data_IF_899475192697
#
_entry.id   IF_899475192697
#
_cell.length_a   1.000
_cell.length_b   1.000
_cell.length_c   1.000
_cell.angle_alpha   90.00
_cell.angle_beta   90.00
_cell.angle_gamma   90.00
#
_symmetry.space_group_name_H-M   'P 1'
#
loop_
_entity.id
_entity.type
_entity.pdbx_description
1 polymer ?
#
# COMPACT_ATOMS: atom_id res chain seq x y z
N UNK A 1 7.84 -24.88 92.79
CA UNK A 1 7.54 -25.91 91.68
C UNK A 1 6.89 -25.35 90.44
N UNK A 2 5.57 -24.58 91.52
CA UNK A 2 4.77 -23.54 90.46
C UNK A 2 5.44 -22.91 89.39
N UNK A 3 6.42 -21.77 89.70
CA UNK A 3 6.66 -20.81 88.32
C UNK A 3 7.39 -22.18 87.31
N UNK A 4 7.79 -23.20 87.25
CA UNK A 4 8.56 -24.00 86.18
C UNK A 4 7.43 -24.51 85.29
N UNK A 5 6.05 -25.17 86.30
CA UNK A 5 4.84 -25.35 85.73
C UNK A 5 3.92 -24.59 84.83
N UNK A 6 4.46 -22.88 85.36
CA UNK A 6 3.52 -22.46 84.63
C UNK A 6 4.06 -21.12 83.38
N UNK A 7 5.49 -21.75 83.28
CA UNK A 7 5.86 -21.20 82.16
C UNK A 7 5.64 -22.31 80.89
N UNK A 8 6.07 -23.75 80.97
CA UNK A 8 6.00 -24.97 80.48
C UNK A 8 4.36 -24.77 79.52
N UNK A 9 3.53 -24.05 80.37
CA UNK A 9 2.36 -24.00 79.78
C UNK A 9 2.02 -22.98 79.05
N UNK A 10 2.79 -21.27 79.14
CA UNK A 10 2.55 -20.38 78.49
C UNK A 10 3.78 -20.91 77.29
N UNK A 11 4.73 -21.60 77.24
CA UNK A 11 5.32 -22.30 75.87
C UNK A 11 4.62 -22.60 75.06
N UNK A 12 3.71 -23.99 75.48
CA UNK A 12 3.09 -24.76 74.88
C UNK A 12 1.59 -24.03 74.09
N UNK A 13 1.35 -22.59 75.28
CA UNK A 13 0.35 -21.84 74.06
C UNK A 13 0.94 -21.36 73.12
N UNK A 14 2.16 -20.43 73.32
CA UNK A 14 2.64 -19.35 72.34
C UNK A 14 3.14 -20.71 71.02
N UNK A 15 3.42 -21.45 71.25
CA UNK A 15 3.08 -22.86 69.91
C UNK A 15 2.24 -22.85 69.28
N UNK A 16 1.56 -23.77 70.08
CA UNK A 16 -0.43 -23.78 69.36
C UNK A 16 -0.64 -21.96 68.58
N UNK A 17 -0.51 -21.21 69.11
CA UNK A 17 -1.17 -19.90 68.67
C UNK A 17 -0.32 -19.40 67.60
N UNK A 18 1.23 -20.00 67.34
CA UNK A 18 2.08 -19.96 66.20
C UNK A 18 1.72 -20.81 65.12
N UNK A 19 1.37 -22.10 65.41
CA UNK A 19 1.05 -23.40 64.74
C UNK A 19 -0.18 -22.75 63.77
N UNK A 20 -1.71 -22.19 64.71
CA UNK A 20 -2.93 -21.63 63.98
C UNK A 20 -2.56 -20.61 63.66
N UNK A 21 -1.92 -19.65 63.44
CA UNK A 21 -1.58 -18.66 62.68
C UNK A 21 -1.06 -18.72 61.18
N UNK A 22 -0.24 -20.00 61.32
CA UNK A 22 0.77 -20.41 60.10
C UNK A 22 -0.39 -21.11 59.61
N UNK A 23 -1.09 -22.23 60.11
CA UNK A 23 -2.22 -23.16 59.36
C UNK A 23 -3.04 -21.64 58.68
N UNK A 24 -3.46 -20.95 59.41
CA UNK A 24 -4.60 -19.97 58.91
C UNK A 24 -4.33 -18.94 57.70
N UNK A 25 -2.79 -18.98 57.45
CA UNK A 25 -2.04 -17.78 56.59
C UNK A 25 -1.82 -19.21 55.46
N UNK A 26 -1.82 -20.37 55.18
CA UNK A 26 -1.46 -21.44 54.43
C UNK A 26 -2.73 -21.56 53.69
N UNK A 27 -3.53 -21.74 54.33
CA UNK A 27 -5.44 -21.83 54.00
C UNK A 27 -5.95 -20.69 53.56
N UNK A 28 -5.01 -19.40 53.49
CA UNK A 28 -5.58 -18.15 53.04
C UNK A 28 -4.82 -17.85 51.70
N UNK A 29 -3.80 -18.80 51.74
CA UNK A 29 -2.74 -18.89 50.23
C UNK A 29 -3.21 -19.37 49.01
N UNK A 30 -3.53 -20.70 49.81
CA UNK A 30 -4.67 -21.83 48.90
C UNK A 30 -5.93 -21.18 48.23
N UNK A 31 -6.58 -20.55 48.89
CA UNK A 31 -8.18 -19.88 48.60
C UNK A 31 -7.44 -18.99 47.89
N UNK A 32 -6.40 -17.76 48.08
CA UNK A 32 -6.41 -16.66 47.14
C UNK A 32 -5.54 -17.55 45.61
N UNK A 33 -4.83 -18.43 45.49
CA UNK A 33 -4.78 -19.30 44.37
C UNK A 33 -5.93 -19.75 43.75
N UNK A 34 -6.76 -20.15 44.14
CA UNK A 34 -7.73 -20.61 43.85
C UNK A 34 -8.74 -19.96 43.26
N UNK A 35 -8.44 -18.60 43.04
CA UNK A 35 -9.76 -17.57 42.25
C UNK A 35 -8.53 -17.32 40.89
N UNK A 36 -7.44 -18.01 39.93
CA UNK A 36 -6.98 -18.31 39.15
C UNK A 36 -7.64 -18.71 37.93
N UNK A 37 -8.86 -17.75 37.12
CA UNK A 37 -9.43 -18.12 36.24
C UNK A 37 -9.07 -19.07 35.09
N UNK A 38 -8.71 -20.42 35.20
CA UNK A 38 -7.79 -21.17 34.44
C UNK A 38 -9.19 -22.44 33.50
N UNK A 39 -9.14 -22.22 32.49
CA UNK A 39 -9.39 -22.84 31.33
C UNK A 39 -9.45 -24.40 30.70
N UNK A 40 -9.38 -25.63 31.51
CA UNK A 40 -9.32 -26.95 30.74
C UNK A 40 -9.90 -27.06 29.55
N UNK A 41 -9.29 -27.42 28.15
CA UNK A 41 -9.68 -27.72 26.89
C UNK A 41 -8.56 -28.62 26.40
N UNK A 42 -8.77 -30.07 25.91
CA UNK A 42 -7.84 -30.93 25.27
C UNK A 42 -6.92 -30.89 26.27
N UNK A 43 -7.10 -31.55 27.17
CA UNK A 43 -6.03 -31.92 28.53
C UNK A 43 -5.29 -30.91 28.87
N UNK A 44 -5.20 -29.76 28.36
CA UNK A 44 -4.45 -28.35 28.18
C UNK A 44 -4.88 -27.38 29.45
N UNK A 45 -4.41 -27.04 30.07
CA UNK A 45 -4.49 -25.21 30.87
C UNK A 45 -4.36 -24.14 30.62
N UNK A 46 -4.76 -23.11 30.69
CA UNK A 46 -5.09 -22.17 29.88
C UNK A 46 -5.30 -20.53 31.26
N UNK A 47 -4.50 -19.91 30.88
CA UNK A 47 -4.24 -19.07 32.01
C UNK A 47 -5.53 -17.83 31.24
N UNK A 48 -6.03 -17.08 32.37
CA UNK A 48 -6.81 -15.82 31.65
C UNK A 48 -6.11 -14.93 30.78
N UNK A 49 -6.59 -14.63 29.86
CA UNK A 49 -5.99 -14.11 28.50
C UNK A 49 -5.11 -14.68 27.58
N UNK A 50 -5.03 -15.99 27.88
CA UNK A 50 -4.23 -16.87 26.84
C UNK A 50 -4.79 -17.12 25.64
N UNK A 51 -4.01 -16.82 24.45
CA UNK A 51 -4.56 -17.73 23.26
C UNK A 51 -4.58 -19.00 23.26
N UNK A 52 -5.64 -19.68 23.02
CA UNK A 52 -5.61 -21.26 22.61
C UNK A 52 -5.49 -21.69 21.53
N UNK A 53 -5.74 -21.05 20.47
CA UNK A 53 -5.73 -21.49 18.84
C UNK A 53 -5.72 -20.55 17.72
N UNK A 54 -4.50 -19.73 17.45
CA UNK A 54 -5.21 -19.63 16.35
C UNK A 54 -5.10 -19.87 15.01
N UNK A 55 -6.12 -20.19 13.81
CA UNK A 55 -6.47 -20.72 13.31
C UNK A 55 -5.10 -20.45 11.64
N UNK A 56 -4.34 -22.07 11.97
CA UNK A 56 -3.25 -22.08 11.22
C UNK A 56 -4.20 -22.47 9.34
N UNK A 57 -2.92 -22.59 8.92
CA UNK A 57 -3.35 -22.77 7.18
C UNK A 57 -4.56 -23.48 6.74
N UNK A 58 -5.57 -22.83 6.23
CA UNK A 58 -6.64 -23.19 5.48
C UNK A 58 -8.05 -22.93 6.68
N UNK A 59 -8.06 -22.21 7.55
CA UNK A 59 -8.86 -21.63 8.68
C UNK A 59 -8.65 -20.12 8.41
N UNK A 60 -9.77 -19.23 8.98
CA UNK A 60 -9.77 -17.66 8.66
C UNK A 60 -8.55 -17.33 9.91
N UNK A 61 -7.59 -16.27 9.76
CA UNK A 61 -6.51 -15.84 9.91
C UNK A 61 -7.09 -15.27 10.43
N UNK A 62 -7.97 -13.69 10.73
CA UNK A 62 -8.88 -13.44 11.61
C UNK A 62 -9.71 -13.38 13.16
N UNK A 63 -10.17 -15.17 13.32
CA UNK A 63 -10.46 -15.21 14.34
C UNK A 63 -9.33 -16.04 15.07
N UNK A 64 -9.45 -15.58 16.74
CA UNK A 64 -8.12 -16.66 17.85
C UNK A 64 -9.57 -17.20 18.91
N UNK A 65 -9.31 -18.06 19.18
CA UNK A 65 -10.01 -18.15 20.73
C UNK A 65 -8.86 -18.06 21.91
N UNK A 66 -9.36 -17.35 22.77
CA UNK A 66 -8.62 -17.15 23.96
C UNK A 66 -9.40 -17.46 25.61
N UNK A 67 -8.71 -18.19 26.23
CA UNK A 67 -9.30 -17.76 27.47
C UNK A 67 -9.76 -16.77 28.29
N UNK A 68 -10.79 -16.45 28.76
CA UNK A 68 -11.54 -15.10 29.51
C UNK A 68 -12.53 -15.73 30.41
N UNK A 69 -11.85 -15.88 32.14
CA UNK A 69 -12.62 -15.96 32.73
C UNK A 69 -12.92 -17.02 33.32
N UNK A 70 -12.54 -18.21 32.25
CA UNK A 70 -12.48 -19.47 32.50
C UNK A 70 -13.50 -20.28 31.87
N UNK A 71 -13.80 -19.23 30.41
CA UNK A 71 -14.73 -19.31 28.97
C UNK A 71 -13.71 -19.48 28.43
N UNK A 72 -14.45 -20.47 27.21
CA UNK A 72 -13.62 -19.88 25.64
C UNK A 72 -14.43 -19.00 25.02
N UNK A 73 -13.42 -17.40 24.73
CA UNK A 73 -14.28 -16.38 24.27
C UNK A 73 -13.19 -16.71 22.86
N UNK A 74 -13.95 -15.89 21.58
CA UNK A 74 -14.05 -15.83 20.15
C UNK A 74 -13.22 -14.58 19.95
N UNK A 75 -12.24 -13.63 19.64
CA UNK A 75 -11.96 -12.68 19.48
C UNK A 75 -11.79 -12.49 18.11
N UNK A 76 -12.47 -11.58 16.96
CA UNK A 76 -12.04 -11.30 15.94
C UNK A 76 -10.70 -10.14 15.85
N UNK A 77 -9.91 -10.26 15.29
CA UNK A 77 -8.79 -9.65 14.83
C UNK A 77 -9.45 -8.46 13.65
N UNK A 78 -9.23 -7.59 14.62
CA UNK A 78 -9.66 -6.02 13.99
C UNK A 78 -8.66 -5.18 13.33
N UNK A 79 -8.42 -5.66 12.04
CA UNK A 79 -7.23 -4.34 11.73
C UNK A 79 -7.87 -2.95 11.63
N UNK A 80 -6.38 -2.39 12.22
CA UNK A 80 -7.22 -1.09 12.56
C UNK A 80 -7.34 -0.16 11.46
N UNK A 81 -7.41 -0.66 10.28
CA UNK A 81 -7.99 0.37 8.85
C UNK A 81 -8.66 -0.63 8.27
N UNK A 82 -9.53 -1.53 8.89
CA UNK A 82 -10.99 -2.49 7.98
C UNK A 82 -11.88 -2.19 8.35
N UNK A 83 -11.98 -1.36 9.75
CA UNK A 83 -13.36 -0.94 10.46
C UNK A 83 -13.62 0.50 9.87
N UNK A 84 -12.65 1.19 9.58
CA UNK A 84 -13.23 2.55 8.44
C UNK A 84 -12.71 2.58 7.14
N UNK A 85 -11.88 1.56 6.99
CA UNK A 85 -11.67 1.42 5.50
C UNK A 85 -9.71 1.46 5.53
N UNK A 86 -9.45 1.77 4.10
CA UNK A 86 -7.96 1.88 3.80
C UNK A 86 -7.45 3.31 5.02
N UNK A 87 -5.98 3.41 4.95
CA UNK A 87 -5.48 4.42 5.38
C UNK A 87 -5.52 5.22 4.48
N UNK A 88 -5.47 6.46 4.75
CA UNK A 88 -5.14 7.95 4.18
C UNK A 88 -4.59 7.90 3.08
N UNK A 89 -5.17 8.14 1.34
CA UNK A 89 -4.30 8.09 0.14
C UNK A 89 -3.71 6.13 -0.31
N UNK A 90 -4.55 5.43 0.18
CA UNK A 90 -4.83 4.29 -0.30
C UNK A 90 -6.13 4.09 -0.12
N UNK A 91 -6.89 4.94 -0.71
CA UNK A 91 -8.98 4.39 -0.79
C UNK A 91 -8.99 3.59 -1.94
N UNK A 92 -7.81 3.81 -2.77
CA UNK A 92 -8.17 3.08 -4.20
C UNK A 92 -7.04 1.93 -4.84
N UNK A 93 -6.55 1.55 -3.64
CA UNK A 93 -5.24 0.79 -3.52
C UNK A 93 -5.95 -0.75 -3.30
N UNK A 94 -5.63 -1.96 -3.60
CA UNK A 94 -5.80 -3.33 -3.64
C UNK A 94 -5.24 -3.83 -1.92
N UNK A 95 -5.33 -4.39 -1.38
CA UNK A 95 -5.23 -4.93 -0.01
C UNK A 95 -4.28 -5.78 -0.21
N UNK A 96 -2.77 -6.57 -0.14
CA UNK A 96 -2.39 -7.12 -0.39
C UNK A 96 -1.72 -8.00 0.94
N UNK A 97 -1.96 -9.52 1.06
CA UNK A 97 -2.12 -10.28 2.15
C UNK A 97 -1.14 -11.22 2.10
N UNK A 98 -0.25 -11.46 2.57
CA UNK A 98 0.26 -12.92 3.17
C UNK A 98 0.00 -14.31 3.74
N UNK A 99 0.37 -15.59 3.26
CA UNK A 99 -0.66 -16.45 3.89
C UNK A 99 -0.16 -16.74 5.58
N UNK A 100 -1.24 -16.88 6.05
CA UNK A 100 -1.85 -17.00 7.33
C UNK A 100 -1.83 -15.47 8.34
N UNK A 101 -1.93 -14.71 7.36
CA UNK A 101 -2.11 -13.37 8.38
C UNK A 101 -3.44 -12.75 8.45
N UNK A 102 -4.04 -12.38 8.80
CA UNK A 102 -5.01 -11.67 8.78
C UNK A 102 -5.42 -10.22 8.03
N UNK A 103 -3.88 -9.49 8.63
CA UNK A 103 -4.16 -7.96 8.55
C UNK A 103 -3.03 -7.75 6.83
N UNK A 104 -3.62 -6.80 5.59
CA UNK A 104 -3.00 -6.70 4.76
C UNK A 104 -1.16 -6.51 5.32
N UNK A 105 -0.66 -7.13 4.42
CA UNK A 105 0.98 -6.21 5.07
C UNK A 105 1.46 -5.00 4.11
N UNK A 106 0.55 -4.67 3.26
CA UNK A 106 0.71 -3.94 1.95
C UNK A 106 -0.40 -3.52 1.07
N UNK A 107 -0.68 -2.62 0.46
CA UNK A 107 -1.28 -2.05 -0.71
C UNK A 107 -0.80 -2.12 -2.16
N UNK A 108 -1.58 -2.50 -3.38
CA UNK A 108 -0.99 -2.66 -4.63
C UNK A 108 -2.07 -0.95 -5.09
N UNK A 109 -1.10 0.18 -5.73
CA UNK A 109 -1.92 1.27 -6.19
C UNK A 109 -1.86 0.77 -7.28
N UNK A 110 -1.10 0.10 -8.33
CA UNK A 110 -0.85 0.34 -9.41
C UNK A 110 -2.15 0.26 -10.57
N UNK A 111 -3.52 0.20 -10.00
CA UNK A 111 -4.25 0.73 -10.96
C UNK A 111 -4.90 2.04 -9.91
N UNK A 112 -4.63 2.32 -9.02
CA UNK A 112 -5.31 3.78 -8.09
C UNK A 112 -5.56 5.44 -9.58
N UNK A 113 -6.67 5.33 -9.59
CA UNK A 113 -7.02 6.22 -9.89
C UNK A 113 -6.38 7.91 -9.86
N UNK A 114 -6.62 8.78 -10.84
CA UNK A 114 -5.95 10.57 -10.61
C UNK A 114 -7.32 11.29 -10.64
N UNK A 115 -6.97 11.74 -9.87
CA UNK A 115 -7.60 13.55 -9.48
C UNK A 115 -7.34 14.43 -10.32
N UNK A 116 -7.65 15.29 -11.19
CA UNK A 116 -7.49 16.86 -12.22
C UNK A 116 -8.58 17.07 -12.29
N UNK A 117 -8.50 18.28 -12.66
CA UNK A 117 -9.37 19.25 -12.71
C UNK A 117 -10.99 18.86 -12.52
N UNK A 118 -11.02 17.99 -10.83
CA UNK A 118 -12.19 18.02 -11.15
C UNK A 118 -12.74 16.49 -11.25
N UNK A 119 -12.49 16.26 -12.42
CA UNK A 119 -12.59 14.72 -12.71
C UNK A 119 -11.34 13.63 -12.18
N UNK A 120 -12.11 12.29 -12.43
CA UNK A 120 -11.79 11.19 -11.69
C UNK A 120 -10.59 10.49 -13.25
N UNK A 121 -9.92 9.96 -13.05
CA UNK A 121 -9.49 9.44 -14.24
C UNK A 121 -8.73 7.28 -14.12
N UNK A 122 -9.33 7.01 -14.87
CA UNK A 122 -8.51 5.42 -14.91
C UNK A 122 -7.04 5.25 -14.47
N UNK A 123 -6.64 4.95 -14.10
CA UNK A 123 -4.69 4.04 -14.35
C UNK A 123 -5.18 3.93 -16.30
N UNK A 124 -3.89 4.13 -17.06
CA UNK A 124 -3.93 4.90 -18.11
C UNK A 124 -4.66 5.03 -19.17
N UNK A 125 -5.59 6.03 -18.78
CA UNK A 125 -6.76 6.51 -18.86
C UNK A 125 -5.48 8.19 -19.83
N UNK A 126 -6.17 8.90 -20.89
CA UNK A 126 -5.76 9.88 -21.47
C UNK A 126 -6.46 11.03 -20.47
N UNK A 127 -5.91 11.95 -19.81
CA UNK A 127 -6.45 13.30 -18.97
C UNK A 127 -6.45 14.32 -20.44
N UNK A 128 -7.84 14.75 -20.82
CA UNK A 128 -8.14 15.46 -21.63
C UNK A 128 -7.44 16.89 -20.92
N UNK A 129 -6.59 17.56 -21.15
CA UNK A 129 -5.97 18.72 -20.67
C UNK A 129 -7.08 20.23 -20.93
N UNK A 130 -7.15 20.80 -19.69
CA UNK A 130 -8.15 22.20 -19.86
C UNK A 130 -8.23 22.87 -20.61
N UNK A 131 -9.23 23.19 -21.06
CA UNK A 131 -9.07 24.57 -22.48
C UNK A 131 -8.08 25.55 -22.08
N UNK A 132 -7.17 26.00 -23.22
CA UNK A 132 -5.82 26.57 -22.93
C UNK A 132 -4.64 25.83 -22.51
N UNK A 133 -4.86 24.55 -22.45
CA UNK A 133 -3.73 24.07 -22.23
C UNK A 133 -2.64 23.40 -23.50
N UNK A 134 -1.09 23.32 -23.23
CA UNK A 134 -0.41 22.64 -24.55
C UNK A 134 -0.86 21.71 -25.22
N UNK A 135 -1.20 22.47 -26.51
CA UNK A 135 -1.36 21.10 -27.07
C UNK A 135 -0.67 19.79 -27.63
N UNK A 136 0.87 20.33 -27.28
CA UNK A 136 2.04 19.40 -27.21
C UNK A 136 2.48 18.37 -25.79
N UNK A 137 1.57 18.78 -25.03
CA UNK A 137 1.34 17.93 -23.52
C UNK A 137 0.31 16.59 -23.27
N UNK A 138 0.65 15.77 -23.95
CA UNK A 138 -0.22 14.39 -23.41
C UNK A 138 -0.19 14.29 -22.17
N UNK A 139 -1.82 14.22 -21.52
CA UNK A 139 -1.83 13.96 -19.69
C UNK A 139 -2.13 12.39 -19.75
N UNK A 140 -1.52 11.49 -18.72
CA UNK A 140 -2.73 10.45 -18.98
C UNK A 140 -2.17 10.31 -17.23
N UNK A 141 -3.15 9.45 -16.66
CA UNK A 141 -3.14 9.04 -15.46
C UNK A 141 -2.45 7.60 -14.93
N UNK A 142 -1.17 7.89 -13.82
CA UNK A 142 -0.44 6.92 -14.23
C UNK A 142 -0.73 6.82 -12.29
N UNK A 143 -0.82 5.40 -12.10
CA UNK A 143 -0.49 5.17 -10.49
C UNK A 143 -1.11 6.23 -9.31
N UNK A 144 -2.19 6.68 -9.70
CA UNK A 144 -2.85 7.83 -8.85
C UNK A 144 -2.10 9.07 -9.41
N UNK A 145 -1.34 8.93 -10.03
CA UNK A 145 -0.48 10.26 -10.48
C UNK A 145 -1.11 10.65 -12.05
N UNK A 146 -1.41 11.85 -12.04
CA UNK A 146 -1.31 12.64 -13.91
C UNK A 146 -0.08 12.65 -14.02
N UNK A 147 0.45 11.77 -15.18
CA UNK A 147 1.77 12.63 -16.04
C UNK A 147 1.86 12.55 -17.31
N UNK A 148 2.81 13.42 -17.61
CA UNK A 148 2.64 14.38 -18.94
C UNK A 148 3.69 13.85 -19.49
N UNK A 149 3.83 13.54 -21.05
CA UNK A 149 4.49 13.30 -22.09
C UNK A 149 4.77 14.77 -23.38
N UNK A 150 5.87 15.48 -23.00
CA UNK A 150 5.44 16.51 -24.50
C UNK A 150 6.13 16.00 -25.85
N UNK A 151 5.17 15.96 -26.37
CA UNK A 151 5.45 15.62 -28.16
C UNK A 151 6.02 16.67 -28.80
N UNK A 152 7.19 16.34 -29.06
CA UNK A 152 8.52 17.08 -29.90
C UNK A 152 8.28 17.30 -31.70
N UNK A 153 8.06 17.64 -32.31
CA UNK A 153 7.85 17.86 -33.46
C UNK A 153 9.22 17.52 -34.53
N UNK A 154 9.27 16.60 -34.87
CA UNK A 154 10.03 16.24 -35.33
C UNK A 154 10.96 16.95 -36.71
N UNK A 155 9.42 17.90 -36.96
CA UNK A 155 9.78 18.51 -38.35
C UNK A 155 11.00 19.43 -38.16
N UNK A 156 10.94 20.39 -36.74
CA UNK A 156 12.09 21.62 -36.25
C UNK A 156 13.74 21.20 -36.80
N UNK A 157 13.66 19.80 -36.60
CA UNK A 157 15.24 19.12 -36.51
C UNK A 157 16.09 18.76 -37.86
N UNK A 158 15.38 19.17 -38.78
CA UNK A 158 15.78 18.56 -40.00
C UNK A 158 16.49 19.72 -40.93
N UNK A 159 17.60 19.75 -41.60
CA UNK A 159 18.15 21.26 -41.95
C UNK A 159 17.36 21.62 -43.29
N UNK A 160 16.46 20.19 -44.07
CA UNK A 160 16.03 20.15 -45.40
C UNK A 160 14.73 21.35 -45.40
N UNK A 161 14.38 21.74 -44.16
CA UNK A 161 12.67 22.59 -44.56
C UNK A 161 12.84 23.96 -44.26
N UNK A 162 14.28 24.53 -44.14
CA UNK A 162 14.48 25.96 -43.45
C UNK A 162 13.94 26.70 -44.47
N UNK A 163 13.76 26.31 -46.25
CA UNK A 163 12.70 27.39 -47.00
C UNK A 163 11.57 27.27 -47.45
N UNK A 164 11.06 26.37 -46.16
CA UNK A 164 9.52 25.67 -45.79
C UNK A 164 8.54 26.66 -44.73
N UNK A 165 7.58 27.18 -45.37
CA UNK A 165 6.49 27.56 -44.34
C UNK A 165 5.76 26.66 -43.65
N UNK A 166 5.88 27.19 -42.19
CA UNK A 166 4.98 26.20 -41.30
C UNK A 166 3.96 26.63 -41.10
N UNK A 167 2.63 26.36 -40.99
CA UNK A 167 1.34 26.20 -40.87
C UNK A 167 1.30 25.43 -39.36
N UNK A 168 0.38 26.79 -38.78
CA UNK A 168 0.17 26.55 -36.83
C UNK A 168 -1.68 26.68 -37.33
N UNK A 169 -2.05 25.24 -36.88
CA UNK A 169 -3.47 25.19 -36.10
C UNK A 169 -3.93 25.72 -35.11
N UNK A 170 -4.45 26.11 -34.70
CA UNK A 170 -5.34 26.45 -33.24
C UNK A 170 -5.45 24.32 -32.64
N UNK A 171 -4.79 24.50 -31.47
CA UNK A 171 -5.07 22.98 -30.80
C UNK A 171 -4.21 21.77 -31.48
N UNK A 172 -3.23 21.79 -32.58
CA UNK A 172 -2.50 20.94 -32.99
C UNK A 172 -1.22 21.56 -32.86
N UNK A 173 -0.96 20.21 -32.16
CA UNK A 173 0.67 20.30 -31.94
C UNK A 173 1.58 20.68 -32.48
N UNK A 174 1.84 19.49 -33.86
CA UNK A 174 2.51 20.04 -34.61
C UNK A 174 2.44 20.71 -36.11
N UNK A 175 2.55 21.71 -36.59
CA UNK A 175 2.56 22.52 -37.28
C UNK A 175 2.60 21.74 -38.72
N UNK A 176 1.66 22.16 -39.70
CA UNK A 176 1.95 21.42 -41.03
C UNK A 176 2.93 22.03 -41.89
N UNK A 177 3.76 21.92 -42.75
CA UNK A 177 5.03 21.93 -43.45
C UNK A 177 5.19 22.32 -44.73
N UNK A 178 4.88 23.08 -45.78
CA UNK A 178 4.54 23.64 -46.89
C UNK A 178 5.34 23.79 -47.28
N UNK A 179 6.33 22.90 -48.49
CA UNK A 179 7.43 23.21 -48.97
C UNK A 179 6.98 23.45 -50.79
N UNK A 180 5.89 23.96 -51.03
CA UNK A 180 5.18 24.04 -51.94
C UNK A 180 6.04 25.01 -53.06
N UNK A 181 6.89 26.24 -52.20
CA UNK A 181 7.51 27.66 -52.79
C UNK A 181 8.78 27.15 -52.76
N UNK A 182 9.70 25.65 -52.73
CA UNK A 182 10.98 25.33 -52.97
C UNK A 182 11.11 25.85 -54.60
N UNK A 183 12.12 26.86 -54.51
CA UNK A 183 12.47 26.61 -56.09
C UNK A 183 13.46 25.53 -56.15
N UNK A 184 12.80 24.76 -57.45
CA UNK A 184 13.42 23.26 -57.76
C UNK A 184 14.96 23.92 -58.06
N UNK A 185 15.46 23.01 -57.15
CA UNK A 185 17.13 22.66 -57.28
C UNK A 185 17.45 22.42 -59.08
N UNK A 186 17.23 22.97 -59.96
CA UNK A 186 17.47 22.76 -61.73
C UNK A 186 18.89 22.23 -61.71
N UNK A 187 19.44 21.01 -60.94
CA UNK A 187 20.93 20.42 -61.81
C UNK A 187 20.89 20.28 -63.16
N UNK A 188 22.02 21.40 -63.62
CA UNK A 188 22.66 21.21 -64.62
C UNK A 188 23.38 19.75 -64.63
N UNK A 189 22.66 18.89 -65.84
CA UNK A 189 23.25 18.03 -66.39
C UNK A 189 24.10 18.19 -67.99
N UNK A 190 24.79 18.73 -68.01
CA UNK A 190 26.05 18.19 -69.16
C UNK A 190 26.44 17.39 -69.86
N UNK A 191 25.94 16.90 -70.99
CA UNK A 191 26.26 15.97 -71.77
C UNK A 191 26.57 16.14 -72.81
N UNK A 192 28.09 16.48 -73.25
CA UNK A 192 29.20 16.52 -74.45
C UNK A 192 29.35 14.75 -74.91
N UNK A 193 28.42 14.71 -76.13
CA UNK A 193 28.54 13.87 -77.45
C UNK A 193 28.53 14.59 -78.31
N UNK A 194 29.97 14.52 -79.79
CA UNK A 194 29.74 15.05 -80.78
C UNK A 194 29.51 16.61 -80.94
N UNK A 195 30.62 17.09 -79.91
CA UNK A 195 30.84 18.87 -80.53
C UNK A 195 29.41 19.67 -80.31
N UNK A 196 28.14 19.35 -79.63
CA UNK A 196 27.22 20.29 -79.47
C UNK A 196 27.03 20.16 -78.06
N UNK A 197 26.88 21.52 -77.34
CA UNK A 197 26.62 21.57 -76.09
C UNK A 197 25.33 21.62 -75.99
N UNK A 198 24.55 20.59 -75.48
CA UNK A 198 22.96 20.72 -75.31
C UNK A 198 22.76 20.84 -73.63
N UNK A 199 22.41 21.71 -73.08
CA UNK A 199 22.19 21.91 -71.85
C UNK A 199 20.92 22.13 -71.48
N UNK A 200 20.37 21.15 -70.88
CA UNK A 200 19.04 20.22 -70.53
C UNK A 200 18.50 21.00 -68.89
N UNK A 201 17.54 21.99 -68.99
CA UNK A 201 17.16 22.14 -67.03
C UNK A 201 16.33 20.78 -66.76
N UNK A 202 17.11 19.69 -65.52
CA UNK A 202 16.30 18.90 -64.85
C UNK A 202 15.16 19.51 -64.07
N UNK A 203 14.28 20.34 -63.98
CA UNK A 203 13.41 20.43 -63.26
C UNK A 203 12.36 19.37 -63.27
#
# INVERSE_FOLDING_TARGET
MLRKVLNIANQLILTFVRLFLWMGNVVLNMIVLSWIFVLTSDGKIYQDGQTIYNFGEGSDPCFSLYCSQGNIEEAHIDCAHNIDGPPPGYEFCTPVYEQGRCCPVSYDCSKAPCSYGGKMYQHGEAVFAVEGSDPCLDLYCSQGKVEGTHTDCEAYLRDDIADCRLIYTDGVCCPEIDCSKKPLKCTVKSSSSSGLELVYYNC
#
